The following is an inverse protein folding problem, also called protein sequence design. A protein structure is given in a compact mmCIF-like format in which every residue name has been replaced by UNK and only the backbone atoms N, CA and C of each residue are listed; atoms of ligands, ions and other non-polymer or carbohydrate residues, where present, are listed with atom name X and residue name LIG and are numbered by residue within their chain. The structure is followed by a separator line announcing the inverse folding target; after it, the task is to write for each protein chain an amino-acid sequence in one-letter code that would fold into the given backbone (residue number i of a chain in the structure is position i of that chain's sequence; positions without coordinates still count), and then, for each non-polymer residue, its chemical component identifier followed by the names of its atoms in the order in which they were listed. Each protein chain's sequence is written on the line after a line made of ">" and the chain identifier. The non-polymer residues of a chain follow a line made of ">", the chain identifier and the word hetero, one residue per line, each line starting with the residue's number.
data_IF_964132189733
#
_entry.id   IF_964132189733
#
_cell.length_a   1.000
_cell.length_b   1.000
_cell.length_c   1.000
_cell.angle_alpha   90.00
_cell.angle_beta   90.00
_cell.angle_gamma   90.00
#
_symmetry.space_group_name_H-M   'P 1'
#
loop_
_entity.id
_entity.type
_entity.pdbx_description
1 polymer ?
#
# COMPACT_ATOMS: atom_id res chain seq x y z
N UNK A 1 -20.28 -35.12 -15.52
CA UNK A 1 -19.00 -34.66 -15.88
C UNK A 1 -19.23 -33.39 -16.30
N UNK A 2 -18.15 -32.38 -15.52
CA UNK A 2 -18.06 -30.81 -15.40
C UNK A 2 -16.60 -30.80 -16.75
N UNK A 3 -17.39 -30.18 -17.69
CA UNK A 3 -16.60 -30.05 -18.89
C UNK A 3 -15.36 -29.30 -18.33
N UNK A 4 -13.99 -29.49 -17.96
CA UNK A 4 -13.27 -28.58 -17.83
C UNK A 4 -12.07 -28.24 -19.37
N UNK A 5 -13.15 -27.40 -20.00
CA UNK A 5 -12.57 -27.20 -21.15
C UNK A 5 -11.56 -25.71 -20.60
N UNK A 6 -10.39 -25.90 -20.55
CA UNK A 6 -9.45 -24.90 -20.49
C UNK A 6 -9.72 -23.87 -21.39
N UNK A 7 -9.97 -22.89 -20.99
CA UNK A 7 -10.61 -21.70 -21.83
C UNK A 7 -9.04 -20.94 -21.94
N UNK A 8 -8.79 -20.29 -22.83
CA UNK A 8 -7.52 -19.80 -23.47
C UNK A 8 -7.61 -18.75 -22.39
N UNK A 9 -6.14 -18.85 -21.81
CA UNK A 9 -5.90 -17.15 -20.90
C UNK A 9 -6.32 -16.02 -21.27
N UNK A 10 -7.20 -15.69 -20.80
CA UNK A 10 -7.40 -14.19 -21.08
C UNK A 10 -6.37 -13.13 -20.88
N UNK A 11 -5.95 -12.50 -22.13
CA UNK A 11 -4.48 -11.72 -22.69
C UNK A 11 -4.91 -10.40 -22.63
N UNK A 12 -5.74 -9.69 -21.95
CA UNK A 12 -6.37 -8.42 -21.68
C UNK A 12 -5.80 -7.84 -20.69
N UNK A 13 -3.96 -7.68 -20.14
CA UNK A 13 -4.07 -7.99 -19.25
C UNK A 13 -4.16 -6.36 -18.68
N UNK A 14 -4.20 -5.03 -19.05
CA UNK A 14 -4.87 -3.95 -18.69
C UNK A 14 -6.03 -3.78 -18.03
N UNK A 15 -7.02 -5.01 -18.78
CA UNK A 15 -8.74 -5.16 -19.03
C UNK A 15 -8.37 -5.68 -17.20
N UNK A 16 -7.80 -7.03 -17.09
CA UNK A 16 -7.98 -7.51 -16.00
C UNK A 16 -7.37 -7.06 -15.13
N UNK A 17 -6.06 -5.90 -14.78
CA UNK A 17 -5.45 -5.59 -13.69
C UNK A 17 -6.55 -4.36 -13.47
N UNK A 18 -7.42 -3.32 -14.06
CA UNK A 18 -7.67 -2.39 -13.61
C UNK A 18 -9.24 -3.36 -13.04
N UNK A 19 -9.35 -3.95 -13.67
CA UNK A 19 -11.14 -4.76 -12.96
C UNK A 19 -10.41 -4.94 -11.20
N UNK A 20 -9.30 -5.98 -11.46
CA UNK A 20 -8.69 -6.91 -10.26
C UNK A 20 -8.92 -5.45 -9.26
N UNK A 21 -7.84 -4.77 -9.10
CA UNK A 21 -7.87 -3.27 -8.58
C UNK A 21 -8.99 -2.79 -8.27
N UNK A 22 -9.77 -2.34 -8.84
CA UNK A 22 -11.21 -2.00 -8.48
C UNK A 22 -11.82 -2.59 -7.61
N UNK A 23 -11.96 -4.01 -7.69
CA UNK A 23 -12.87 -4.71 -7.23
C UNK A 23 -12.16 -4.72 -5.54
N UNK A 24 -10.87 -5.26 -5.51
CA UNK A 24 -9.88 -4.83 -4.19
C UNK A 24 -10.11 -4.16 -3.55
N UNK A 25 -10.12 -2.47 -3.77
CA UNK A 25 -9.88 -1.67 -3.59
C UNK A 25 -11.68 -1.06 -3.28
N UNK A 26 -12.75 -1.64 -3.42
CA UNK A 26 -14.02 -1.96 -3.40
C UNK A 26 -14.24 -2.25 -1.78
N UNK A 27 -13.43 -3.77 -2.02
CA UNK A 27 -13.46 -4.63 -0.82
C UNK A 27 -12.49 -4.45 0.46
N UNK A 28 -11.38 -3.79 0.00
CA UNK A 28 -10.83 -3.20 1.36
C UNK A 28 -11.58 -1.78 2.22
N UNK A 29 -11.96 -1.12 0.97
CA UNK A 29 -12.80 0.28 1.58
C UNK A 29 -13.92 -0.20 2.43
N UNK A 30 -14.82 -1.10 2.21
CA UNK A 30 -15.91 -1.41 2.53
C UNK A 30 -15.58 -2.37 4.21
N UNK A 31 -14.32 -2.92 4.23
CA UNK A 31 -13.74 -2.87 5.64
C UNK A 31 -13.40 -2.00 6.39
N UNK A 32 -12.91 -0.98 6.12
CA UNK A 32 -12.52 0.07 6.59
C UNK A 32 -13.40 1.02 7.36
N UNK A 33 -14.91 1.43 6.92
CA UNK A 33 -16.14 1.75 7.27
C UNK A 33 -16.43 1.64 9.17
N UNK A 34 -15.63 0.50 9.61
CA UNK A 34 -15.94 -0.10 10.82
C UNK A 34 -14.82 0.63 11.75
N UNK A 35 -14.05 1.37 11.37
CA UNK A 35 -12.93 2.14 11.75
C UNK A 35 -11.75 1.87 11.67
N UNK A 36 -11.41 0.90 10.97
CA UNK A 36 -9.97 0.56 10.78
C UNK A 36 -9.43 1.93 9.31
N UNK A 37 -8.07 1.80 9.42
CA UNK A 37 -6.86 2.57 8.67
C UNK A 37 -7.07 2.55 7.25
N UNK A 38 -7.74 3.77 5.81
CA UNK A 38 -7.40 3.17 4.65
C UNK A 38 -6.03 2.72 4.20
N UNK A 39 -6.06 2.06 2.88
CA UNK A 39 -5.20 1.75 2.20
C UNK A 39 -3.93 2.91 2.16
N UNK A 40 -3.93 3.84 1.98
CA UNK A 40 -3.04 5.36 1.94
C UNK A 40 -2.58 5.31 3.23
N UNK A 41 -2.95 4.99 4.65
CA UNK A 41 -2.88 4.94 6.07
C UNK A 41 -1.98 3.66 6.36
N UNK A 42 -2.50 3.00 5.68
CA UNK A 42 -1.72 1.21 5.77
C UNK A 42 -0.53 1.36 5.04
N UNK A 43 -0.41 2.26 3.94
CA UNK A 43 0.88 2.06 2.98
C UNK A 43 1.77 2.75 4.38
N UNK A 44 1.64 4.24 4.54
CA UNK A 44 2.47 4.96 5.74
C UNK A 44 2.76 3.95 6.97
N UNK A 45 2.00 3.23 7.28
CA UNK A 45 2.08 2.88 8.79
C UNK A 45 3.43 1.70 8.43
N UNK A 46 3.07 1.01 7.41
CA UNK A 46 4.27 -0.22 6.89
C UNK A 46 5.71 0.34 6.44
N UNK A 47 5.23 1.40 6.09
CA UNK A 47 7.06 2.28 5.71
C UNK A 47 7.43 3.09 6.70
N UNK A 48 6.43 3.46 8.02
CA UNK A 48 7.27 3.72 9.07
C UNK A 48 7.87 2.75 10.01
N UNK A 49 6.68 1.47 9.76
CA UNK A 49 7.43 -0.09 10.56
C UNK A 49 8.93 -0.53 10.28
N UNK A 50 9.25 0.08 8.82
CA UNK A 50 10.53 -0.56 8.20
C UNK A 50 11.60 0.66 8.99
N UNK A 51 11.07 1.92 8.45
CA UNK A 51 12.50 3.09 9.26
C UNK A 51 11.38 4.10 9.59
N UNK A 52 11.22 3.83 10.92
CA UNK A 52 10.52 4.93 11.94
C UNK A 52 11.50 6.28 11.89
N UNK A 53 11.14 7.57 11.65
CA UNK A 53 11.64 8.82 11.73
C UNK A 53 12.52 9.05 10.28
N UNK A 54 11.93 8.38 8.77
CA UNK A 54 11.62 8.29 7.51
C UNK A 54 11.47 10.00 7.48
N UNK A 55 12.32 10.60 6.38
CA UNK A 55 12.01 12.23 6.14
C UNK A 55 10.75 11.99 5.01
N UNK A 56 9.70 12.69 5.60
CA UNK A 56 8.23 12.91 4.56
C UNK A 56 7.88 12.74 2.96
N UNK A 57 9.77 13.26 2.55
CA UNK A 57 9.83 13.33 0.85
C UNK A 57 9.87 11.68 0.63
N UNK A 58 10.77 11.00 1.36
CA UNK A 58 11.09 9.86 1.10
C UNK A 58 9.91 8.56 1.45
N UNK A 59 8.83 9.22 2.73
CA UNK A 59 7.94 8.39 2.52
C UNK A 59 6.92 8.32 1.53
N UNK A 60 6.69 9.56 1.03
CA UNK A 60 5.75 10.24 -0.53
C UNK A 60 6.67 9.09 -1.10
N UNK A 61 7.71 9.16 -1.52
CA UNK A 61 8.09 8.13 -2.91
C UNK A 61 8.34 7.10 -2.64
N UNK A 62 8.16 6.35 -1.55
CA UNK A 62 8.06 5.13 -1.26
C UNK A 62 6.29 4.69 -1.66
N UNK A 63 5.53 5.19 -1.58
CA UNK A 63 4.25 5.19 -1.16
C UNK A 63 3.66 5.99 -2.66
N UNK A 64 4.53 6.22 -3.91
CA UNK A 64 4.42 7.10 -5.51
C UNK A 64 3.57 7.82 -5.14
N UNK A 65 3.46 9.06 -4.11
CA UNK A 65 2.96 10.52 -3.46
C UNK A 65 3.62 11.46 -3.93
N UNK A 66 3.42 12.78 -4.27
CA UNK A 66 4.08 13.90 -4.67
C UNK A 66 4.11 14.26 -3.32
N UNK A 67 4.44 15.79 -2.95
CA UNK A 67 4.58 16.33 -2.06
C UNK A 67 2.71 16.69 -1.47
N UNK A 68 2.12 17.08 -1.89
CA UNK A 68 0.71 17.27 -1.47
C UNK A 68 0.01 16.14 -0.84
N UNK A 69 0.52 15.11 -1.60
CA UNK A 69 -0.31 13.44 -1.24
C UNK A 69 0.32 13.14 0.23
N UNK A 70 1.56 13.25 0.19
CA UNK A 70 2.06 13.02 1.71
C UNK A 70 1.96 14.04 2.54
N UNK A 71 2.00 15.42 2.30
CA UNK A 71 1.55 15.73 3.49
C UNK A 71 0.36 15.72 4.04
N UNK A 72 -0.86 16.07 2.87
CA UNK A 72 -2.23 15.87 3.41
C UNK A 72 -2.33 14.31 4.00
N UNK A 73 -1.65 13.11 3.52
CA UNK A 73 -2.42 11.87 4.50
C UNK A 73 -1.47 12.02 6.01
N UNK A 74 -0.42 12.35 6.29
CA UNK A 74 0.56 13.01 7.48
C UNK A 74 -0.28 13.53 8.18
N UNK A 75 -0.86 14.66 7.89
CA UNK A 75 -1.91 15.90 8.74
C UNK A 75 -3.05 14.67 8.94
N UNK A 76 -3.67 13.92 8.57
CA UNK A 76 -4.90 12.94 8.89
C UNK A 76 -4.04 12.22 10.03
N UNK A 77 -3.17 11.36 9.31
CA UNK A 77 -2.91 10.50 10.20
C UNK A 77 -2.00 11.08 12.35
N UNK A 78 -1.80 12.40 11.76
CA UNK A 78 -1.19 13.35 13.01
C UNK A 78 -2.53 13.11 13.67
N UNK A 79 -3.54 13.53 13.11
CA UNK A 79 -4.93 14.22 13.91
C UNK A 79 -5.88 12.77 14.51
N UNK A 80 -5.20 11.63 13.96
CA UNK A 80 -5.91 10.41 14.34
C UNK A 80 -5.24 10.01 15.51
N UNK A 81 -3.62 10.86 15.43
CA UNK A 81 -3.29 10.07 16.87
C UNK A 81 -2.06 8.93 16.66
N UNK A 82 -2.07 8.72 15.25
CA UNK A 82 -1.62 7.71 14.80
C UNK A 82 0.28 7.96 14.62
N UNK A 83 0.53 9.41 13.96
CA UNK A 83 1.79 9.21 13.64
C UNK A 83 2.23 10.49 14.55
N UNK A 84 3.27 11.24 14.45
CA UNK A 84 3.99 12.23 14.66
C UNK A 84 4.91 12.80 13.66
N UNK A 85 5.10 14.16 13.63
CA UNK A 85 5.71 14.95 12.80
C UNK A 85 6.92 16.04 13.44
N UNK A 86 8.07 15.83 13.44
CA UNK A 86 9.27 16.58 13.82
C UNK A 86 10.10 17.11 12.61
N UNK A 87 10.15 18.33 13.00
CA UNK A 87 11.24 19.01 12.72
C UNK A 87 12.69 17.91 11.95
N UNK A 88 13.54 18.36 11.39
CA UNK A 88 14.62 17.07 10.33
C UNK A 88 15.65 17.88 11.50
N UNK A 89 16.58 17.51 12.38
CA UNK A 89 17.64 18.55 13.44
C UNK A 89 18.87 18.72 12.28
N UNK A 90 18.55 18.02 10.83
CA UNK A 90 20.22 18.40 9.95
C UNK A 90 18.84 19.72 9.18
N UNK A 91 17.63 19.69 8.68
CA UNK A 91 17.46 20.64 8.24
C UNK A 91 15.85 20.84 8.32
N UNK A 92 15.63 22.11 9.36
CA UNK A 92 14.43 22.59 9.48
C UNK A 92 13.12 23.48 8.98
N UNK A 93 13.77 22.80 7.90
CA UNK A 93 12.24 22.84 6.32
C UNK A 93 12.00 21.29 6.09
N UNK A 94 12.95 20.39 6.70
CA UNK A 94 12.20 18.81 6.27
C UNK A 94 11.71 18.76 7.52
N UNK A 95 10.39 17.82 7.31
CA UNK A 95 9.88 16.80 7.81
C UNK A 95 10.27 15.09 8.52
N UNK A 96 10.59 14.78 9.82
CA UNK A 96 10.03 13.19 9.87
C UNK A 96 8.67 12.84 10.61
N UNK A 97 8.53 11.69 10.23
CA UNK A 97 7.46 10.90 10.74
C UNK A 97 7.67 9.69 11.62
N UNK A 98 6.76 9.83 12.60
CA UNK A 98 7.01 8.51 13.91
C UNK A 98 5.95 7.96 13.75
N UNK A 99 5.50 6.87 14.33
CA UNK A 99 4.70 6.31 14.96
C UNK A 99 4.79 6.28 16.39
N UNK A 100 3.32 6.68 16.79
CA UNK A 100 3.07 6.63 18.29
C UNK A 100 3.17 5.33 18.95
N UNK A 101 2.66 5.02 20.24
CA UNK A 101 2.03 3.80 20.44
C UNK A 101 1.00 3.68 20.30
N UNK A 102 -0.15 4.24 19.41
CA UNK A 102 -1.18 4.18 18.75
C UNK A 102 -0.85 3.52 17.50
N UNK A 103 -0.49 4.17 16.52
CA UNK A 103 0.29 3.94 15.42
C UNK A 103 1.41 2.74 15.27
N UNK A 104 1.67 2.28 16.40
CA UNK A 104 2.73 0.69 16.67
C UNK A 104 1.30 -0.30 16.24
N UNK A 105 0.25 0.44 17.40
CA UNK A 105 -0.83 -0.63 17.74
C UNK A 105 -1.88 -1.16 16.31
N UNK A 106 -1.88 0.11 15.93
CA UNK A 106 -2.29 0.06 13.97
C UNK A 106 -1.85 -0.41 13.09
N UNK A 107 -0.50 -0.60 13.22
CA UNK A 107 0.42 -1.13 12.38
C UNK A 107 -0.19 -2.58 12.72
N UNK A 108 0.37 -3.05 13.77
CA UNK A 108 0.37 -4.75 14.08
C UNK A 108 -1.21 -5.36 13.15
N UNK A 109 -2.34 -4.60 13.82
CA UNK A 109 -3.86 -4.83 13.62
C UNK A 109 -3.42 -5.27 11.49
N UNK A 110 -2.86 -4.13 11.26
CA UNK A 110 -2.81 -4.04 9.71
C UNK A 110 -1.98 -4.90 9.34
N UNK A 111 -1.05 -5.51 9.79
CA UNK A 111 -0.19 -6.54 9.25
C UNK A 111 -1.08 -8.06 9.45
N UNK A 112 -1.63 -8.08 10.43
CA UNK A 112 -2.43 -9.41 10.44
C UNK A 112 -3.48 -9.07 9.33
N UNK A 113 -4.14 -8.37 9.38
CA UNK A 113 -5.66 -7.95 8.35
C UNK A 113 -4.92 -8.32 6.64
N UNK A 114 -3.34 -7.64 6.50
CA UNK A 114 -2.92 -7.76 4.95
C UNK A 114 -2.41 -9.14 4.91
N UNK A 115 -2.08 -9.99 5.62
CA UNK A 115 -1.66 -11.54 6.23
C UNK A 115 -2.80 -12.45 5.38
N UNK A 116 -4.13 -12.28 5.96
CA UNK A 116 -4.87 -12.68 6.01
C UNK A 116 -5.45 -12.72 4.21
N UNK A 117 -5.83 -10.89 3.81
CA UNK A 117 -6.30 -10.64 2.47
C UNK A 117 -5.33 -11.67 1.22
N UNK A 118 -3.55 -11.12 1.67
CA UNK A 118 -2.82 -12.06 1.02
C UNK A 118 -2.72 -13.48 1.15
N UNK A 119 -2.96 -14.31 1.76
CA UNK A 119 -3.39 -15.81 2.20
C UNK A 119 -4.71 -16.12 1.08
N UNK A 120 -5.92 -15.09 0.83
CA UNK A 120 -7.00 -15.33 0.04
C UNK A 120 -6.60 -14.77 -1.28
N UNK A 121 -5.37 -14.16 -1.32
CA UNK A 121 -5.08 -13.45 -2.78
C UNK A 121 -4.67 -14.40 -3.68
N UNK A 122 -3.70 -15.38 -2.61
CA UNK A 122 -3.44 -16.62 -3.26
C UNK A 122 -3.99 -17.69 -3.27
N UNK A 123 -4.85 -18.18 -2.81
CA UNK A 123 -5.84 -19.14 -2.70
C UNK A 123 -5.72 -20.30 -4.21
N UNK A 124 -5.78 -21.24 -4.27
CA UNK A 124 -5.65 -22.09 -5.79
C UNK A 124 -4.28 -21.91 -6.21
N UNK A 125 -3.50 -20.89 -6.06
CA UNK A 125 -2.54 -21.32 -6.61
C UNK A 125 -0.83 -21.37 -6.21
N UNK A 126 0.09 -21.99 -6.20
CA UNK A 126 1.45 -22.14 -6.23
C UNK A 126 2.25 -21.32 -5.43
N UNK A 127 3.11 -21.49 -4.71
CA UNK A 127 4.07 -20.40 -4.73
C UNK A 127 5.05 -19.55 -5.69
N UNK A 128 5.56 -20.94 -6.66
CA UNK A 128 6.04 -20.44 -7.88
C UNK A 128 5.40 -19.53 -8.77
N UNK A 129 3.54 -19.91 -9.09
CA UNK A 129 2.88 -19.08 -9.93
C UNK A 129 2.71 -17.43 -9.73
N UNK A 130 2.91 -17.57 -7.46
CA UNK A 130 2.34 -16.66 -7.27
C UNK A 130 3.88 -15.87 -7.37
N UNK A 131 5.14 -16.00 -7.27
CA UNK A 131 6.49 -15.80 -7.30
C UNK A 131 6.31 -14.85 -8.74
N UNK A 132 6.01 -15.57 -10.23
CA UNK A 132 5.73 -14.79 -11.28
C UNK A 132 4.83 -13.81 -11.46
N UNK A 133 4.16 -14.17 -11.10
CA UNK A 133 2.96 -12.98 -10.51
C UNK A 133 3.49 -11.35 -10.42
N UNK A 134 4.43 -11.79 -9.08
CA UNK A 134 4.66 -11.08 -8.19
C UNK A 134 6.05 -10.24 -9.21
N UNK A 135 6.91 -11.07 -9.86
CA UNK A 135 8.48 -10.42 -10.82
C UNK A 135 7.24 -9.90 -11.33
N UNK A 136 6.51 -10.02 -12.41
CA UNK A 136 6.07 -9.64 -13.64
C UNK A 136 5.23 -7.73 -12.92
N UNK A 137 4.33 -8.03 -11.74
CA UNK A 137 4.02 -6.92 -11.15
C UNK A 137 5.19 -5.56 -10.73
N UNK A 138 6.24 -6.13 -10.48
CA UNK A 138 7.61 -5.09 -9.98
C UNK A 138 7.82 -4.81 -11.46
N UNK A 139 7.60 -5.45 -12.49
CA UNK A 139 8.27 -5.13 -14.10
C UNK A 139 7.51 -3.92 -14.24
N UNK A 140 6.37 -4.19 -13.96
CA UNK A 140 5.27 -3.48 -14.71
C UNK A 140 5.45 -1.81 -14.23
N UNK A 141 6.11 -1.51 -12.82
CA UNK A 141 6.26 -0.29 -12.12
C UNK A 141 7.28 0.17 -12.52
N UNK A 142 8.23 -0.81 -13.63
CA UNK A 142 9.55 0.01 -13.72
C UNK A 142 9.61 0.14 -15.44
N UNK A 143 8.29 -0.28 -15.62
CA UNK A 143 8.31 0.02 -17.19
C UNK A 143 7.35 1.31 -17.40
N UNK A 144 6.51 1.64 -16.88
CA UNK A 144 5.63 2.76 -16.16
C UNK A 144 6.25 3.39 -14.80
N UNK A 145 7.22 4.30 -15.17
CA UNK A 145 8.01 4.95 -13.89
C UNK A 145 6.79 6.08 -13.90
N UNK A 146 6.92 6.94 -12.39
CA UNK A 146 5.95 7.57 -12.42
C UNK A 146 6.32 9.15 -13.73
N UNK A 147 5.75 9.77 -13.96
CA UNK A 147 5.77 11.00 -14.73
C UNK A 147 6.19 11.71 -13.90
N UNK A 148 7.84 12.59 -14.58
CA UNK A 148 7.71 14.01 -14.01
C UNK A 148 6.46 14.97 -13.88
N UNK A 149 5.93 14.67 -12.88
CA UNK A 149 5.25 16.14 -13.01
C UNK A 149 6.04 17.37 -13.36
N UNK A 150 6.15 18.08 -13.55
CA UNK A 150 6.73 19.68 -13.98
C UNK A 150 5.86 20.24 -12.94
#
# INVERSE_FOLDING_TARGET
>A
MRNNSASKPDRRLIFLLNVAQRRLQRFVAAQTRDGGVTSAQSGLLFVLGRTDGVLMGEAGAALDLGMPGISGLAERMVEAGLIEKRADPADGRAWRLFLTVSGRNALARTKARVAELNARLTEGFSDTEIDIVSRWLISVQSKFPKGDDE
#
